data_IF_603031110653
#
_entry.id   IF_603031110653
#
_cell.length_a   1.000
_cell.length_b   1.000
_cell.length_c   1.000
_cell.angle_alpha   90.00
_cell.angle_beta   90.00
_cell.angle_gamma   90.00
#
_symmetry.space_group_name_H-M   'P 1'
#
loop_
_entity.id
_entity.type
_entity.pdbx_description
1 polymer ?
#
# COMPACT_ATOMS: atom_id res chain seq x y z
N UNK A 1 35.83 25.09 46.37
CA UNK A 1 35.96 24.63 44.73
C UNK A 1 35.28 24.08 44.83
N UNK A 2 33.87 24.79 44.25
CA UNK A 2 32.53 24.67 44.20
C UNK A 2 32.00 24.50 42.79
N UNK A 3 32.55 23.41 41.87
CA UNK A 3 31.90 23.77 40.23
C UNK A 3 31.36 22.04 39.91
N UNK A 4 31.58 21.27 40.44
CA UNK A 4 31.41 19.74 40.03
C UNK A 4 30.05 18.68 40.71
N UNK A 5 28.39 19.70 40.74
CA UNK A 5 27.46 19.28 40.84
C UNK A 5 26.32 19.45 40.40
N UNK A 6 26.55 20.27 39.04
CA UNK A 6 25.15 20.91 38.20
C UNK A 6 25.69 20.28 37.26
N UNK A 7 25.78 18.62 36.72
CA UNK A 7 25.56 17.89 35.11
C UNK A 7 24.58 16.83 35.33
N UNK A 8 24.02 16.37 36.44
CA UNK A 8 23.25 15.16 36.33
C UNK A 8 21.73 15.21 36.36
N UNK A 9 21.32 16.23 36.12
CA UNK A 9 19.53 16.43 35.98
C UNK A 9 18.90 17.08 34.62
N UNK A 10 19.63 16.77 33.59
CA UNK A 10 19.28 16.91 32.45
C UNK A 10 19.04 15.62 31.70
N UNK A 11 19.05 13.85 32.16
CA UNK A 11 18.78 12.88 31.38
C UNK A 11 17.12 12.62 31.98
N UNK A 12 16.08 13.12 32.02
CA UNK A 12 14.71 12.58 32.68
C UNK A 12 13.37 12.40 31.60
N UNK A 13 13.47 13.14 31.28
CA UNK A 13 12.57 13.31 29.42
C UNK A 13 12.51 13.08 28.49
N UNK A 14 12.65 11.39 28.82
CA UNK A 14 12.04 10.47 28.04
C UNK A 14 10.66 10.74 27.35
N UNK A 15 10.25 11.22 26.30
CA UNK A 15 8.74 11.27 26.22
C UNK A 15 8.52 9.89 25.39
N UNK A 16 7.34 9.64 26.49
CA UNK A 16 6.72 8.39 25.25
C UNK A 16 6.40 8.98 24.03
N UNK A 17 6.72 8.46 23.32
CA UNK A 17 6.62 9.09 22.26
C UNK A 17 5.46 7.86 21.74
N UNK A 18 4.28 8.35 21.12
CA UNK A 18 3.33 7.67 21.05
C UNK A 18 3.12 7.51 19.38
N UNK A 19 3.07 6.19 19.34
CA UNK A 19 2.97 5.58 17.73
C UNK A 19 1.92 5.84 17.11
N UNK A 20 1.58 7.16 16.33
CA UNK A 20 0.17 7.47 15.56
C UNK A 20 0.76 7.59 13.79
N UNK A 21 -0.12 6.91 13.73
CA UNK A 21 0.22 7.50 11.86
C UNK A 21 -0.97 7.91 11.04
N UNK A 22 -1.49 8.86 10.10
CA UNK A 22 -2.69 8.40 9.27
C UNK A 22 -1.88 8.48 7.98
N UNK A 23 -2.47 7.65 7.04
CA UNK A 23 -1.99 7.51 5.66
C UNK A 23 -3.23 7.82 5.08
N UNK A 24 -3.33 8.82 4.23
CA UNK A 24 -4.56 9.07 3.40
C UNK A 24 -5.18 7.80 2.48
N UNK A 25 -4.33 7.77 1.68
CA UNK A 25 -3.72 6.86 0.58
C UNK A 25 -5.07 7.31 -0.70
N UNK A 26 -4.61 8.32 -1.26
CA UNK A 26 -5.15 8.98 -2.58
C UNK A 26 -4.91 8.61 -3.59
N UNK A 27 -5.75 8.16 -4.69
CA UNK A 27 -5.92 7.44 -5.83
C UNK A 27 -7.00 7.40 -6.83
N UNK A 28 -6.47 7.47 -8.00
CA UNK A 28 -7.46 7.05 -8.91
C UNK A 28 -7.44 5.83 -10.22
N UNK A 29 -8.90 5.63 -10.02
CA UNK A 29 -9.37 4.29 -10.83
C UNK A 29 -9.14 5.04 -12.37
N UNK A 30 -8.76 4.08 -13.73
CA UNK A 30 -9.73 4.48 -14.81
C UNK A 30 -10.42 3.03 -15.59
N UNK A 31 -11.76 3.56 -15.48
CA UNK A 31 -12.53 2.54 -16.22
C UNK A 31 -12.47 1.94 -17.04
N UNK A 32 -12.68 1.02 -17.84
CA UNK A 32 -12.46 0.86 -19.37
C UNK A 32 -12.88 1.77 -20.64
N UNK A 33 -14.25 2.72 -20.24
CA UNK A 33 -14.07 3.92 -20.94
C UNK A 33 -13.66 5.01 -21.17
N UNK A 34 -12.14 4.86 -20.64
CA UNK A 34 -11.40 5.74 -20.53
C UNK A 34 -11.97 6.53 -19.14
N UNK A 35 -12.73 7.07 -18.71
CA UNK A 35 -12.96 7.77 -17.36
C UNK A 35 -12.43 7.62 -16.29
N UNK A 36 -11.61 8.46 -15.57
CA UNK A 36 -11.11 8.78 -14.84
C UNK A 36 -12.16 8.66 -13.27
N UNK A 37 -11.87 8.26 -12.09
CA UNK A 37 -12.48 8.55 -10.79
C UNK A 37 -11.90 8.10 -9.72
N UNK A 38 -11.74 9.37 -8.72
CA UNK A 38 -10.66 9.35 -7.30
C UNK A 38 -11.74 8.51 -6.51
N UNK A 39 -10.64 8.02 -5.67
CA UNK A 39 -10.72 7.02 -4.80
C UNK A 39 -9.55 7.89 -3.41
N UNK A 40 -10.20 7.17 -2.38
CA UNK A 40 -9.87 7.63 -0.98
C UNK A 40 -9.52 5.88 -0.12
N UNK A 41 -8.53 5.16 -0.35
CA UNK A 41 -8.39 4.13 1.03
C UNK A 41 -6.82 4.03 1.57
N UNK A 42 -6.94 4.74 2.88
CA UNK A 42 -6.14 4.52 3.75
C UNK A 42 -5.63 3.88 4.89
N UNK A 43 -4.69 4.33 5.54
CA UNK A 43 -4.86 3.59 7.12
C UNK A 43 -4.21 4.45 8.32
N UNK A 44 -4.45 4.41 9.52
CA UNK A 44 -4.88 4.89 10.36
C UNK A 44 -4.28 4.40 11.40
N UNK A 45 -3.69 4.77 12.52
CA UNK A 45 -3.26 4.15 13.90
C UNK A 45 -3.44 5.36 14.77
N UNK A 46 -4.14 4.97 15.86
CA UNK A 46 -4.26 6.30 17.11
C UNK A 46 -3.99 5.01 18.33
N UNK A 47 -2.76 4.82 18.67
CA UNK A 47 -1.77 4.17 19.95
C UNK A 47 -3.15 4.77 21.33
N UNK A 48 -3.40 6.34 21.41
CA UNK A 48 -3.86 6.50 22.89
C UNK A 48 -5.64 5.57 23.26
N UNK A 49 -6.64 5.69 21.53
CA UNK A 49 -7.77 5.36 21.64
C UNK A 49 -7.88 3.93 21.42
N UNK A 50 -6.53 3.57 20.76
CA UNK A 50 -6.53 1.71 20.69
C UNK A 50 -7.36 1.29 18.98
N UNK A 51 -7.29 2.66 18.29
CA UNK A 51 -8.16 2.30 16.83
C UNK A 51 -7.11 2.33 16.09
N UNK A 52 -7.52 0.69 15.24
CA UNK A 52 -6.81 1.10 13.77
C UNK A 52 -8.19 1.69 12.88
N UNK A 53 -7.46 2.14 11.61
CA UNK A 53 -8.55 2.81 10.83
C UNK A 53 -8.36 1.94 9.14
N UNK A 54 -8.84 1.72 8.43
CA UNK A 54 -9.24 0.94 6.80
C UNK A 54 -9.95 1.81 6.01
N UNK A 55 -9.32 2.79 5.10
CA UNK A 55 -10.48 3.34 4.66
C UNK A 55 -11.30 4.31 5.30
N UNK A 56 -12.83 4.38 5.19
CA UNK A 56 -13.64 4.66 6.04
C UNK A 56 -14.24 4.35 7.13
N UNK A 57 -13.59 2.69 7.59
CA UNK A 57 -13.96 1.63 8.88
C UNK A 57 -12.94 2.20 9.94
N UNK A 58 -13.53 2.22 11.22
CA UNK A 58 -12.48 2.27 12.37
C UNK A 58 -12.68 0.69 13.08
N UNK A 59 -11.73 0.41 13.59
CA UNK A 59 -11.74 -0.80 14.97
C UNK A 59 -11.04 -0.48 15.99
N UNK A 60 -11.70 -1.12 17.25
CA UNK A 60 -11.02 -0.93 18.63
C UNK A 60 -10.10 -2.71 18.16
N UNK A 61 -8.56 -2.06 18.51
CA UNK A 61 -7.84 -3.12 18.71
C UNK A 61 -6.98 -3.12 19.65
N UNK A 62 -6.29 -3.89 20.20
CA UNK A 62 -5.68 -4.20 20.94
C UNK A 62 -3.80 -3.71 21.06
N UNK A 63 -3.43 -3.88 19.85
CA UNK A 63 -2.37 -3.44 19.39
C UNK A 63 -2.34 -2.75 17.82
N UNK A 64 -1.34 -2.56 16.80
CA UNK A 64 -1.62 -2.13 15.47
C UNK A 64 -1.57 -3.51 14.73
N UNK A 65 -2.65 -3.59 14.06
CA UNK A 65 -1.71 -5.13 13.27
C UNK A 65 -0.33 -4.88 12.30
N UNK A 66 -0.36 -6.11 12.06
CA UNK A 66 1.19 -6.44 11.70
C UNK A 66 1.18 -6.15 9.99
N UNK A 67 -0.12 -5.98 9.04
CA UNK A 67 -0.37 -6.12 8.06
C UNK A 67 -1.41 -5.91 7.66
N UNK A 68 -1.83 -5.84 6.32
CA UNK A 68 -2.60 -5.70 6.05
C UNK A 68 -2.76 -6.10 4.04
N UNK A 69 -3.75 -6.97 3.50
CA UNK A 69 -3.50 -7.18 2.33
C UNK A 69 -4.89 -6.80 0.90
N UNK A 70 -4.06 -5.97 0.06
CA UNK A 70 -5.32 -5.88 -1.09
C UNK A 70 -5.48 -6.82 -1.69
N UNK A 71 -6.37 -8.17 -2.21
CA UNK A 71 -6.48 -7.99 -3.39
C UNK A 71 -7.06 -7.83 -4.62
N UNK A 72 -5.78 -8.54 -5.79
CA UNK A 72 -6.00 -7.74 -7.23
C UNK A 72 -6.32 -9.19 -7.97
N UNK A 73 -7.49 -9.11 -8.71
CA UNK A 73 -8.13 -10.00 -9.34
C UNK A 73 -8.12 -9.41 -10.87
N UNK A 74 -7.24 -10.20 -11.78
CA UNK A 74 -7.42 -10.20 -13.02
C UNK A 74 -8.46 -11.65 -13.23
N UNK A 75 -9.22 -10.14 -14.37
CA UNK A 75 -10.84 -11.28 -15.18
C UNK A 75 -10.20 -12.68 -15.79
N UNK A 76 -11.17 -13.54 -15.97
CA UNK A 76 -10.64 -14.63 -16.83
C UNK A 76 -10.13 -14.66 -18.26
N UNK A 77 -10.82 -13.48 -18.91
CA UNK A 77 -10.52 -13.12 -20.09
C UNK A 77 -9.15 -12.67 -19.92
N UNK A 78 -8.63 -12.06 -19.10
CA UNK A 78 -7.12 -11.57 -18.78
C UNK A 78 -7.34 -9.62 -19.04
N UNK A 79 -8.61 -9.49 -19.01
CA UNK A 79 -8.78 -8.35 -20.09
C UNK A 79 -8.80 -6.77 -19.14
N UNK A 80 -9.33 -7.46 -17.81
CA UNK A 80 -9.48 -6.46 -16.90
C UNK A 80 -9.45 -6.94 -15.37
N UNK A 81 -8.87 -5.64 -14.07
CA UNK A 81 -8.94 -6.16 -12.83
C UNK A 81 -9.72 -5.42 -12.28
N UNK A 82 -10.06 -6.02 -10.85
CA UNK A 82 -11.02 -5.78 -9.88
C UNK A 82 -10.41 -5.62 -8.83
N UNK A 83 -10.17 -4.77 -7.82
CA UNK A 83 -9.96 -4.36 -6.42
C UNK A 83 -11.17 -3.68 -5.66
N UNK A 84 -11.59 -4.82 -5.03
CA UNK A 84 -12.65 -4.59 -4.04
C UNK A 84 -12.50 -2.88 -3.26
N UNK A 85 -11.28 -2.70 -2.75
CA UNK A 85 -11.27 -1.45 -1.49
C UNK A 85 -11.07 -0.19 -2.41
N UNK A 86 -10.75 0.00 -4.01
CA UNK A 86 -10.94 1.26 -4.55
C UNK A 86 -12.15 1.03 -5.07
N UNK A 87 -13.32 -0.22 -5.87
CA UNK A 87 -14.52 0.54 -6.36
C UNK A 87 -15.15 -1.17 -6.39
N UNK A 88 -16.51 -0.65 -6.36
CA UNK A 88 -17.50 -2.24 -6.88
C UNK A 88 -17.08 -2.40 -8.59
N UNK A 89 -16.70 -2.58 -8.93
CA UNK A 89 -16.35 -3.46 -10.42
C UNK A 89 -14.80 -3.27 -10.89
N UNK A 90 -15.11 -4.07 -12.13
CA UNK A 90 -13.70 -4.14 -12.93
C UNK A 90 -13.05 -2.54 -13.87
N UNK A 91 -12.00 -2.45 -13.88
CA UNK A 91 -11.28 -1.38 -13.91
C UNK A 91 -9.88 -1.99 -14.71
N UNK A 92 -9.67 -0.89 -15.65
CA UNK A 92 -8.38 -0.91 -16.56
C UNK A 92 -6.94 -0.67 -15.81
N UNK A 93 -6.69 0.49 -15.06
CA UNK A 93 -5.68 1.06 -14.09
C UNK A 93 -6.12 1.62 -12.85
N UNK A 94 -5.20 1.83 -11.87
CA UNK A 94 -5.29 2.88 -11.10
C UNK A 94 -3.80 2.98 -10.55
N UNK A 95 -3.82 4.33 -9.90
CA UNK A 95 -2.77 4.75 -9.45
C UNK A 95 -2.83 5.51 -8.05
N UNK A 96 -2.43 4.86 -7.00
CA UNK A 96 -2.59 4.98 -5.71
C UNK A 96 -1.04 5.45 -4.71
N UNK A 97 -1.50 6.15 -4.37
CA UNK A 97 -0.31 7.09 -3.11
C UNK A 97 -0.71 6.68 -1.78
N UNK A 98 0.26 5.87 -0.98
CA UNK A 98 -0.10 6.04 0.68
C UNK A 98 1.07 6.01 1.39
N UNK A 99 1.37 6.99 1.66
CA UNK A 99 2.58 7.94 2.13
C UNK A 99 3.32 8.08 1.30
N UNK A 100 4.61 8.04 1.61
CA UNK A 100 5.70 7.87 0.05
C UNK A 100 5.83 7.03 -0.41
N UNK A 101 4.63 5.65 -0.81
CA UNK A 101 4.75 5.25 -1.63
C UNK A 101 3.84 5.02 -2.90
N UNK A 102 4.40 5.27 -3.69
CA UNK A 102 2.91 4.81 -5.14
C UNK A 102 3.42 3.63 -5.38
N UNK A 103 1.94 2.96 -5.81
CA UNK A 103 1.78 1.49 -6.60
C UNK A 103 0.61 2.18 -7.54
N UNK A 104 1.00 1.70 -8.66
CA UNK A 104 -0.20 1.92 -10.30
C UNK A 104 0.35 0.52 -10.96
N UNK A 105 -1.13 0.43 -11.04
CA UNK A 105 -1.68 -0.65 -12.18
C UNK A 105 -1.39 0.03 -13.84
N UNK A 106 -1.19 -0.58 -15.14
CA UNK A 106 -1.27 -0.03 -15.97
C UNK A 106 -1.66 -1.30 -17.20
N UNK A 107 -2.10 -0.85 -17.98
CA UNK A 107 -2.21 -1.54 -19.75
C UNK A 107 -0.80 -1.07 -20.54
N UNK A 108 -0.36 -2.23 -21.07
CA UNK A 108 1.03 -1.74 -21.35
C UNK A 108 1.28 -2.98 -22.30
N UNK A 109 1.52 -2.84 -23.71
CA UNK A 109 1.84 -3.52 -24.63
C UNK A 109 3.43 -4.36 -24.95
N UNK A 110 3.83 -5.47 -24.69
CA UNK A 110 4.98 -5.57 -24.81
C UNK A 110 5.71 -6.11 -25.68
N UNK A 111 7.01 -6.08 -25.88
CA UNK A 111 7.28 -7.07 -26.90
C UNK A 111 7.36 -8.42 -26.57
N UNK A 112 7.30 -8.70 -25.23
CA UNK A 112 7.27 -10.33 -24.95
C UNK A 112 5.78 -10.44 -24.27
N UNK A 113 5.05 -10.86 -24.50
CA UNK A 113 4.02 -11.45 -24.11
C UNK A 113 3.81 -11.68 -22.80
N UNK A 114 3.28 -10.48 -21.72
CA UNK A 114 2.91 -10.94 -20.21
C UNK A 114 1.66 -10.87 -19.92
N UNK A 115 1.18 -11.71 -19.05
CA UNK A 115 -0.39 -11.88 -18.36
C UNK A 115 -1.29 -10.46 -18.38
N UNK A 116 -2.13 -10.57 -19.13
CA UNK A 116 -2.90 -9.12 -19.52
C UNK A 116 -2.33 -8.54 -19.85
N UNK A 117 -1.44 -8.46 -20.60
CA UNK A 117 -0.41 -7.02 -20.84
C UNK A 117 -0.56 -5.81 -19.37
N UNK A 118 -0.61 -6.06 -18.41
CA UNK A 118 -0.61 -5.79 -17.15
C UNK A 118 0.89 -5.39 -16.59
N UNK A 119 1.62 -4.02 -15.81
CA UNK A 119 2.33 -3.85 -15.16
C UNK A 119 1.83 -2.89 -13.86
N UNK A 120 2.35 -4.22 -12.96
CA UNK A 120 1.99 -3.61 -11.45
C UNK A 120 3.81 -2.53 -10.88
N UNK A 121 3.60 -1.63 -10.81
CA UNK A 121 4.78 -0.57 -10.49
C UNK A 121 4.26 -0.41 -8.92
N UNK A 122 5.55 -1.24 -8.23
CA UNK A 122 5.38 0.00 -6.73
C UNK A 122 6.98 1.02 -7.17
N UNK A 123 6.56 2.41 -6.82
CA UNK A 123 7.33 3.23 -6.77
C UNK A 123 7.81 3.19 -8.27
N UNK A 124 9.24 2.83 -8.40
CA UNK A 124 10.17 2.59 -9.71
C UNK A 124 10.38 1.40 -10.21
N UNK A 125 10.10 0.42 -9.79
CA UNK A 125 9.95 -1.28 -9.57
C UNK A 125 8.97 -1.55 -10.56
N UNK A 126 9.16 -2.29 -11.38
CA UNK A 126 7.81 -2.98 -12.57
C UNK A 126 7.80 -4.23 -12.04
N UNK A 127 6.36 -4.68 -11.99
CA UNK A 127 6.14 -6.48 -11.84
C UNK A 127 5.33 -6.73 -12.62
N UNK A 128 5.43 -7.76 -13.10
CA UNK A 128 4.46 -8.65 -14.20
C UNK A 128 3.51 -10.03 -13.24
N UNK A 129 2.50 -9.67 -13.71
CA UNK A 129 1.27 -10.86 -13.20
C UNK A 129 2.02 -12.26 -13.72
N UNK A 130 1.98 -13.08 -13.14
CA UNK A 130 1.95 -14.42 -12.99
C UNK A 130 0.77 -15.37 -12.64
N UNK A 131 -0.31 -14.69 -11.79
CA UNK A 131 -1.27 -15.15 -11.24
C UNK A 131 -2.86 -14.64 -11.48
N UNK A 132 -3.48 -14.92 -11.61
CA UNK A 132 -4.78 -14.00 -11.90
C UNK A 132 -5.59 -13.48 -10.19
N UNK A 133 -4.75 -14.08 -9.45
CA UNK A 133 -4.86 -13.52 -7.74
C UNK A 133 -3.38 -13.05 -7.93
N UNK A 134 -3.61 -11.87 -7.16
CA UNK A 134 -2.12 -11.07 -7.08
C UNK A 134 -2.75 -10.17 -5.28
N UNK A 135 -1.73 -10.30 -4.47
CA UNK A 135 -2.16 -9.16 -3.50
C UNK A 135 -0.89 -7.96 -2.74
N UNK A 136 -1.17 -7.53 -2.88
CA UNK A 136 -0.18 -5.91 -2.27
C UNK A 136 -0.89 -5.69 -0.48
N UNK A 137 0.49 -6.76 0.47
CA UNK A 137 0.91 -6.60 1.49
C UNK A 137 1.52 -5.47 1.62
N UNK A 138 0.72 -4.82 2.52
CA UNK A 138 1.12 -3.47 3.58
C UNK A 138 1.59 -3.79 5.02
N UNK A 139 2.86 -3.64 5.02
CA UNK A 139 3.89 -3.94 6.60
C UNK A 139 3.15 -2.91 7.51
N UNK A 140 2.93 -2.62 8.43
CA UNK A 140 2.83 -1.40 9.30
C UNK A 140 4.03 -1.40 10.53
N UNK A 141 4.63 -0.39 11.02
CA UNK A 141 5.44 -0.30 12.13
C UNK A 141 4.37 1.19 12.90
N UNK A 142 5.27 0.83 13.76
CA UNK A 142 4.41 2.57 14.94
C UNK A 142 4.58 3.70 14.04
N UNK A 143 5.54 4.73 12.93
CA UNK A 143 5.00 5.62 12.20
C UNK A 143 4.81 5.48 10.78
N UNK A 144 4.24 4.04 10.61
CA UNK A 144 3.74 3.62 9.20
C UNK A 144 3.87 2.67 8.36
N UNK A 145 4.20 2.83 7.16
CA UNK A 145 4.40 1.54 6.45
C UNK A 145 5.84 1.05 7.06
N UNK A 146 6.21 -0.47 7.09
CA UNK A 146 7.17 -1.08 7.36
C UNK A 146 8.16 -1.30 5.59
N UNK A 147 7.23 -2.13 5.06
CA UNK A 147 7.50 -2.47 3.73
C UNK A 147 6.16 -2.55 3.06
N UNK A 148 6.45 -2.69 1.42
CA UNK A 148 5.18 -3.26 0.88
C UNK A 148 5.52 -4.15 0.34
N UNK A 149 4.93 -5.52 -0.06
CA UNK A 149 5.22 -6.95 -0.81
C UNK A 149 4.33 -6.80 -1.83
N UNK A 150 4.21 -7.38 -3.05
CA UNK A 150 3.41 -7.82 -4.12
C UNK A 150 3.66 -9.56 -4.14
N UNK A 151 2.51 -10.10 -4.05
CA UNK A 151 2.47 -11.75 -4.39
C UNK A 151 1.65 -12.14 -5.57
N UNK A 152 2.15 -12.87 -6.11
CA UNK A 152 1.74 -13.51 -7.36
C UNK A 152 2.34 -12.59 -8.87
N UNK A 153 3.47 -12.27 -8.63
CA UNK A 153 4.32 -11.01 -9.76
C UNK A 153 5.54 -11.72 -10.03
N UNK A 154 6.63 -11.35 -10.87
CA UNK A 154 7.86 -11.71 -11.00
C UNK A 154 8.28 -10.04 -11.55
N UNK A 155 9.36 -9.87 -11.54
CA UNK A 155 10.40 -8.39 -11.71
C UNK A 155 11.36 -8.97 -13.14
N UNK A 156 10.82 -10.31 -14.53
CA UNK A 156 11.22 -10.75 -14.82
C UNK A 156 10.30 -10.56 -15.99
N UNK A 157 10.55 -9.98 -17.32
CA UNK A 157 8.99 -9.77 -17.98
C UNK A 157 8.77 -11.41 -18.62
N UNK A 158 9.75 -12.51 -17.98
CA UNK A 158 9.48 -13.57 -19.11
C UNK A 158 10.68 -13.79 -20.00
N UNK A 159 11.37 -13.08 -20.02
CA UNK A 159 13.01 -13.45 -20.91
C UNK A 159 13.57 -14.72 -20.32
N UNK A 160 13.00 -15.55 -20.14
CA UNK A 160 13.86 -16.81 -20.44
C UNK A 160 13.65 -17.44 -21.64
N UNK A 161 15.00 -17.80 -22.23
CA UNK A 161 14.98 -18.74 -23.55
C UNK A 161 14.60 -19.68 -23.73
#
# INVERSE_FOLDING_TARGET
MKLYSILIASLLFSSSAFADFNLVGEGKITYPTGIDKPFTFGFAWDEQNKKFKIGNKSYNMSSLPESYSIALTLSKDDEKVWVQEFNAGFIDSFEWQLGEQTITLKKKKFKVPVKGDYVLSLNKTDYFLVKNNVSIQIKFKEDGIDNIKIDGVTKDMGAKK
#
